data_IF_044414837244
#
_entry.id   IF_044414837244
#
_cell.length_a   1.000
_cell.length_b   1.000
_cell.length_c   1.000
_cell.angle_alpha   90.00
_cell.angle_beta   90.00
_cell.angle_gamma   90.00
#
_symmetry.space_group_name_H-M   'P 1'
#
loop_
_entity.id
_entity.type
_entity.pdbx_description
1 polymer ?
#
# COMPACT_ATOMS: atom_id res chain seq x y z
N UNK A 1 0.70 -43.95 -14.74
CA UNK A 1 0.85 -42.40 -13.40
C UNK A 1 1.45 -41.63 -14.35
N UNK A 2 0.92 -40.76 -14.75
CA UNK A 2 1.85 -39.64 -15.67
C UNK A 2 1.37 -38.66 -14.88
N UNK A 3 2.20 -37.43 -13.95
CA UNK A 3 2.10 -36.61 -13.32
C UNK A 3 1.78 -35.24 -14.30
N UNK A 4 0.82 -34.60 -14.19
CA UNK A 4 0.88 -33.66 -14.71
C UNK A 4 1.74 -32.63 -14.44
N UNK A 5 2.17 -31.22 -14.84
CA UNK A 5 3.06 -30.25 -14.33
C UNK A 5 2.15 -29.32 -14.08
N UNK A 6 1.76 -29.03 -12.91
CA UNK A 6 1.28 -27.71 -12.44
C UNK A 6 1.87 -26.15 -12.95
N UNK A 7 0.98 -25.36 -13.75
CA UNK A 7 1.77 -24.27 -13.70
C UNK A 7 2.52 -23.12 -12.30
N UNK A 8 4.20 -23.35 -12.52
CA UNK A 8 4.05 -22.36 -11.34
C UNK A 8 3.95 -20.48 -11.32
N UNK A 9 3.04 -20.42 -10.25
CA UNK A 9 2.69 -18.77 -9.59
C UNK A 9 4.25 -18.49 -9.25
N UNK A 10 5.15 -18.65 -9.91
CA UNK A 10 6.49 -17.60 -9.66
C UNK A 10 6.70 -16.72 -10.51
N UNK A 11 7.16 -15.57 -10.09
CA UNK A 11 7.94 -14.35 -10.61
C UNK A 11 7.37 -13.51 -11.91
N UNK A 12 6.05 -12.81 -11.93
CA UNK A 12 5.10 -12.17 -12.37
C UNK A 12 5.82 -10.75 -12.19
N UNK A 13 5.37 -10.89 -10.86
CA UNK A 13 5.48 -9.85 -9.65
C UNK A 13 7.19 -8.89 -9.66
N UNK A 14 7.58 -10.10 -9.13
CA UNK A 14 9.27 -9.45 -9.14
C UNK A 14 10.15 -8.79 -10.10
N UNK A 15 10.35 -9.16 -11.02
CA UNK A 15 10.06 -8.28 -12.91
C UNK A 15 9.69 -7.20 -13.18
N UNK A 16 8.43 -7.60 -12.15
CA UNK A 16 7.42 -6.28 -12.62
C UNK A 16 7.62 -5.19 -11.72
N UNK A 17 8.50 -5.40 -10.82
CA UNK A 17 8.55 -4.16 -9.60
C UNK A 17 9.74 -3.77 -9.97
N UNK A 18 10.39 -4.70 -10.45
CA UNK A 18 12.34 -4.18 -10.88
C UNK A 18 12.04 -2.65 -12.10
N UNK A 19 11.23 -2.63 -13.00
CA UNK A 19 10.65 -2.05 -13.77
C UNK A 19 10.37 -0.12 -13.21
N UNK A 20 10.12 -0.18 -12.24
CA UNK A 20 9.56 1.25 -11.57
C UNK A 20 11.31 1.92 -11.17
N UNK A 21 11.37 2.76 -11.12
CA UNK A 21 12.25 3.86 -10.42
C UNK A 21 12.64 3.85 -9.08
N UNK A 22 13.69 3.45 -8.42
CA UNK A 22 13.81 4.04 -7.47
C UNK A 22 13.92 4.83 -6.66
N UNK A 23 13.75 6.06 -7.43
CA UNK A 23 12.98 7.24 -6.71
C UNK A 23 11.64 7.52 -6.66
N UNK A 24 10.87 6.63 -7.41
CA UNK A 24 9.68 6.77 -7.81
C UNK A 24 9.16 5.89 -6.21
N UNK A 25 9.72 4.64 -5.81
CA UNK A 25 9.68 3.71 -4.77
C UNK A 25 9.47 4.66 -3.31
N UNK A 26 10.87 5.53 -3.20
CA UNK A 26 11.74 6.27 -2.11
C UNK A 26 10.77 7.48 -2.32
N UNK A 27 10.16 8.36 -2.86
CA UNK A 27 8.83 9.46 -2.96
C UNK A 27 7.48 8.48 -2.71
N UNK A 28 7.31 7.35 -3.06
CA UNK A 28 5.84 6.48 -2.20
C UNK A 28 6.01 6.61 -0.87
N UNK A 29 7.21 5.98 -0.11
CA UNK A 29 7.69 5.61 1.08
C UNK A 29 7.61 7.18 2.04
N UNK A 30 8.31 8.25 0.96
CA UNK A 30 8.33 9.52 1.68
C UNK A 30 7.33 9.97 2.33
N UNK A 31 5.87 10.04 1.11
CA UNK A 31 4.67 10.67 1.06
C UNK A 31 3.78 9.63 2.15
N UNK A 32 4.26 8.07 2.26
CA UNK A 32 3.67 7.48 3.32
C UNK A 32 4.01 7.86 4.74
N UNK A 33 5.44 7.81 4.76
CA UNK A 33 6.15 8.42 5.93
C UNK A 33 5.84 9.68 6.69
N UNK A 34 5.16 10.31 5.64
CA UNK A 34 5.14 11.96 5.90
C UNK A 34 3.38 12.05 6.26
N UNK A 35 2.72 11.62 5.72
CA UNK A 35 1.33 11.60 5.24
C UNK A 35 0.92 11.71 6.83
N UNK A 36 -0.43 12.49 6.82
CA UNK A 36 -1.10 13.04 8.45
C UNK A 36 -2.06 11.99 8.52
N UNK A 37 -2.24 10.74 7.30
CA UNK A 37 -3.08 9.39 7.48
C UNK A 37 -2.12 8.03 7.74
N UNK A 38 -2.59 7.35 8.71
CA UNK A 38 -2.44 6.30 9.13
C UNK A 38 -2.03 5.57 7.83
N UNK A 39 -2.90 5.43 6.88
CA UNK A 39 -3.02 4.63 5.84
C UNK A 39 -3.22 5.19 4.49
N UNK A 40 -3.06 5.02 3.40
CA UNK A 40 -3.46 5.51 2.01
C UNK A 40 -3.83 4.56 1.23
N UNK A 41 -4.77 4.64 0.26
CA UNK A 41 -4.72 3.94 -0.77
C UNK A 41 -4.05 3.95 -1.95
N UNK A 42 -3.89 3.12 -2.70
CA UNK A 42 -3.47 3.20 -4.25
C UNK A 42 -3.83 4.20 -5.06
N UNK A 43 -4.68 4.84 -5.18
CA UNK A 43 -5.60 5.65 -5.95
C UNK A 43 -4.75 7.15 -6.01
N UNK A 44 -4.84 7.62 -4.30
CA UNK A 44 -4.50 8.59 -3.59
C UNK A 44 -2.35 8.65 -3.73
N UNK A 45 -1.79 7.21 -3.53
CA UNK A 45 -0.26 7.35 -4.11
C UNK A 45 -0.15 7.57 -5.52
N UNK A 46 -0.92 7.02 -6.20
CA UNK A 46 -0.08 7.26 -7.66
C UNK A 46 -0.92 9.04 -7.86
N UNK A 47 -1.75 9.82 -7.29
CA UNK A 47 -2.15 11.15 -7.89
C UNK A 47 -1.49 11.75 -7.13
N UNK A 48 -0.24 11.41 -6.07
CA UNK A 48 0.64 12.42 -5.43
C UNK A 48 2.05 12.21 -6.30
N UNK A 49 2.47 11.38 -7.42
CA UNK A 49 3.56 10.97 -7.71
C UNK A 49 3.99 12.33 -8.36
N UNK A 50 5.50 12.39 -8.47
CA UNK A 50 5.56 13.71 -9.40
C UNK A 50 5.18 13.62 -10.77
N UNK A 51 4.84 14.61 -11.52
CA UNK A 51 4.42 14.56 -12.63
C UNK A 51 5.61 14.15 -13.81
N UNK A 52 6.68 13.86 -13.79
CA UNK A 52 7.35 13.51 -14.74
C UNK A 52 7.14 11.66 -14.37
N UNK A 53 7.05 11.04 -13.24
CA UNK A 53 6.66 9.54 -13.02
C UNK A 53 5.46 9.73 -13.69
N UNK A 54 4.72 10.04 -13.57
CA UNK A 54 3.32 9.86 -14.00
C UNK A 54 3.13 9.91 -15.51
N UNK A 55 4.02 10.82 -15.98
CA UNK A 55 3.73 11.65 -17.92
C UNK A 55 5.15 10.02 -18.28
N UNK A 56 5.69 9.69 -17.52
CA UNK A 56 6.18 8.32 -18.27
C UNK A 56 5.55 6.98 -18.50
N UNK A 57 4.40 7.15 -17.91
CA UNK A 57 3.35 5.96 -18.74
C UNK A 57 3.27 4.86 -17.72
N UNK A 58 3.67 5.16 -16.27
CA UNK A 58 4.13 4.07 -15.05
C UNK A 58 2.73 3.04 -15.13
N UNK A 59 2.95 1.77 -14.93
CA UNK A 59 2.25 1.00 -15.41
C UNK A 59 2.04 0.76 -13.29
N UNK A 60 0.35 1.08 -13.55
CA UNK A 60 -0.01 0.92 -12.08
C UNK A 60 0.12 -0.30 -11.54
N UNK A 61 0.22 -1.50 -12.32
CA UNK A 61 0.90 -3.11 -11.63
C UNK A 61 1.77 -3.03 -11.06
N UNK A 62 3.07 -2.35 -12.16
CA UNK A 62 4.29 -2.62 -11.55
C UNK A 62 4.96 -1.97 -10.70
N UNK A 63 3.92 -0.26 -10.17
CA UNK A 63 3.58 0.46 -8.86
C UNK A 63 3.73 0.14 -8.42
N UNK A 64 2.25 -0.77 -7.90
CA UNK A 64 1.65 -1.57 -6.72
C UNK A 64 3.08 -3.09 -6.26
N UNK A 65 3.20 -3.79 -7.36
CA UNK A 65 4.30 -4.69 -7.21
C UNK A 65 5.58 -4.20 -6.52
N UNK A 66 5.95 -2.80 -6.81
CA UNK A 66 7.19 -2.39 -6.08
C UNK A 66 6.66 -2.20 -4.48
N UNK A 67 5.79 -1.31 -4.92
CA UNK A 67 5.12 -0.85 -3.42
C UNK A 67 5.32 -2.24 -2.29
N UNK A 68 4.44 -2.95 -2.98
CA UNK A 68 4.26 -4.50 -2.43
C UNK A 68 5.69 -5.61 -1.67
N UNK A 69 6.81 -4.77 -2.59
CA UNK A 69 7.94 -5.47 -2.79
C UNK A 69 8.50 -4.27 -1.31
N UNK A 70 8.30 -3.70 -1.18
CA UNK A 70 9.00 -2.55 -0.28
C UNK A 70 8.98 -2.68 1.06
N UNK A 71 9.82 -3.61 1.80
CA UNK A 71 9.78 -3.80 3.25
C UNK A 71 9.39 -2.97 4.70
N UNK A 72 9.63 -1.65 4.04
CA UNK A 72 9.09 0.09 5.13
C UNK A 72 7.41 -0.05 4.62
N UNK A 73 6.93 -0.84 3.75
CA UNK A 73 5.50 -0.74 3.48
C UNK A 73 4.36 -1.90 4.24
N UNK A 74 3.93 -1.53 4.83
CA UNK A 74 2.84 -2.64 5.21
C UNK A 74 1.71 -2.11 4.25
N UNK A 75 1.06 -3.81 4.20
CA UNK A 75 -0.39 -3.67 3.06
C UNK A 75 -1.73 -4.01 4.12
N UNK A 76 -2.67 -2.84 4.13
CA UNK A 76 -4.10 -3.34 4.76
C UNK A 76 -5.01 -4.02 3.53
N UNK A 77 -4.72 -5.32 2.99
CA UNK A 77 -5.77 -5.85 1.90
C UNK A 77 -6.90 -5.91 2.56
N UNK A 78 -7.67 -5.31 1.49
CA UNK A 78 -9.31 -5.07 1.83
C UNK A 78 -9.60 -6.01 0.99
N UNK A 79 -11.05 -6.87 1.27
CA UNK A 79 -11.58 -7.71 0.56
C UNK A 79 -13.01 -7.45 0.86
N UNK A 80 -14.02 -7.33 -0.30
CA UNK A 80 -15.29 -6.76 -0.82
C UNK A 80 -15.40 -5.84 -1.94
N UNK A 81 -16.77 -5.53 -2.07
CA UNK A 81 -16.86 -4.62 -3.63
C UNK A 81 -17.60 -3.33 -2.64
N UNK A 82 -17.21 -2.06 -3.31
CA UNK A 82 -18.03 -1.11 -3.07
C UNK A 82 -19.52 -0.97 -3.42
N UNK A 83 -20.37 -0.52 -3.42
CA UNK A 83 -21.23 0.67 -3.86
C UNK A 83 -21.63 -0.11 -5.29
N UNK A 84 -21.11 0.79 -6.09
CA UNK A 84 -20.67 0.41 -7.14
C UNK A 84 -20.00 -0.86 -8.22
N UNK A 85 -19.82 -1.86 -6.97
CA UNK A 85 -19.44 -3.37 -7.24
C UNK A 85 -18.33 -2.97 -7.87
N UNK A 86 -17.15 -2.16 -7.60
CA UNK A 86 -15.47 -2.50 -7.85
C UNK A 86 -15.16 -3.02 -6.44
N UNK A 87 -14.17 -3.87 -7.07
CA UNK A 87 -13.53 -4.42 -5.52
C UNK A 87 -12.56 -3.41 -4.98
N UNK A 88 -12.50 -3.09 -3.20
CA UNK A 88 -11.95 -2.33 -2.67
C UNK A 88 -10.61 -2.21 -2.58
N UNK A 89 -10.03 -0.92 -2.79
CA UNK A 89 -8.88 -0.87 -2.70
C UNK A 89 -8.34 -1.12 -1.74
N UNK A 90 -6.96 -1.55 -1.90
CA UNK A 90 -5.94 -1.71 -0.74
C UNK A 90 -5.17 -1.11 -0.26
N UNK A 91 -4.98 -0.52 1.10
CA UNK A 91 -4.53 0.43 1.84
C UNK A 91 -3.03 0.11 2.46
N UNK A 92 -1.99 1.20 1.82
CA UNK A 92 -0.70 0.92 2.29
C UNK A 92 -0.29 1.90 3.76
N UNK A 93 0.62 1.81 4.13
CA UNK A 93 1.70 2.41 5.58
C UNK A 93 2.72 2.01 5.60
N UNK A 94 3.31 3.21 6.20
CA UNK A 94 4.82 3.30 6.47
C UNK A 94 5.01 2.34 7.88
N UNK A 95 6.00 1.50 7.97
CA UNK A 95 6.48 0.89 8.98
C UNK A 95 8.24 1.26 9.00
N UNK A 96 8.33 2.31 10.29
CA UNK A 96 9.41 2.71 10.38
C UNK A 96 10.60 1.40 10.79
N UNK A 97 10.31 0.57 11.55
CA UNK A 97 11.08 -0.32 11.97
C UNK A 97 12.00 -1.24 10.82
N UNK A 98 11.23 -1.19 9.52
CA UNK A 98 12.00 -1.91 8.21
C UNK A 98 12.02 -0.53 7.10
N UNK A 99 12.73 0.36 8.03
CA UNK A 99 13.11 1.59 6.62
C UNK A 99 14.48 1.45 7.52
N UNK A 100 15.14 1.48 6.20
CA UNK A 100 16.73 1.89 6.06
C UNK A 100 17.33 2.97 6.29
N UNK A 101 15.85 3.89 5.55
CA UNK A 101 16.50 5.23 6.10
C UNK A 101 16.14 6.00 7.54
N UNK A 102 17.44 5.73 8.27
CA UNK A 102 17.71 6.56 9.35
C UNK A 102 17.26 8.16 9.88
N UNK A 103 17.23 8.45 9.02
CA UNK A 103 16.90 10.46 8.77
C UNK A 103 15.46 9.98 8.26
N UNK A 104 15.02 9.39 7.91
CA UNK A 104 13.68 9.70 7.70
C UNK A 104 12.76 9.12 8.90
N UNK A 105 12.99 7.70 9.27
CA UNK A 105 12.57 7.34 10.21
C UNK A 105 12.69 8.48 11.61
N UNK A 106 14.07 8.58 12.03
CA UNK A 106 14.41 9.94 13.17
C UNK A 106 13.34 10.98 13.02
N UNK A 107 13.41 11.67 11.66
CA UNK A 107 12.20 12.57 11.57
C UNK A 107 10.58 12.36 11.87
N UNK A 108 10.10 11.19 11.43
CA UNK A 108 8.93 10.43 11.93
C UNK A 108 8.65 10.28 13.28
N UNK A 109 9.79 9.82 13.49
CA UNK A 109 9.70 9.05 15.47
C UNK A 109 9.41 9.94 16.30
N UNK A 110 10.96 10.96 16.66
CA UNK A 110 11.01 11.99 16.92
C UNK A 110 10.53 13.04 17.00
N UNK A 111 10.18 13.37 15.64
CA UNK A 111 9.85 14.83 15.04
C UNK A 111 8.67 15.22 15.53
N UNK A 112 7.66 13.88 14.23
CA UNK A 112 6.47 14.16 13.98
C UNK A 112 5.33 13.51 15.22
N UNK A 113 5.93 12.69 16.23
CA UNK A 113 5.34 12.21 17.28
C UNK A 113 4.22 11.36 16.90
N UNK A 114 4.31 10.94 15.39
CA UNK A 114 2.84 10.05 14.89
C UNK A 114 2.36 8.80 15.95
N UNK A 115 0.94 8.93 16.36
CA UNK A 115 0.47 7.89 16.58
C UNK A 115 0.72 6.71 15.85
N UNK A 116 1.52 5.89 17.02
CA UNK A 116 1.99 4.38 16.17
C UNK A 116 0.76 3.99 15.41
N UNK A 117 1.14 3.49 14.41
CA UNK A 117 0.04 2.51 13.41
C UNK A 117 -0.56 1.51 14.43
N UNK A 118 -0.29 1.07 15.49
CA UNK A 118 -1.06 0.00 16.47
C UNK A 118 -2.52 1.01 16.59
N UNK A 119 -2.33 2.24 16.48
CA UNK A 119 -3.66 2.77 16.55
C UNK A 119 -4.82 2.52 15.52
N UNK A 120 -4.38 2.36 14.19
CA UNK A 120 -4.63 2.35 13.29
C UNK A 120 -5.45 0.84 12.92
N UNK A 121 -6.82 0.35 12.48
CA UNK A 121 -6.94 -0.94 12.17
C UNK A 121 -6.36 -1.52 11.15
N UNK A 122 -6.12 -2.73 10.88
CA UNK A 122 -4.97 -2.89 9.85
C UNK A 122 -6.06 -4.01 9.19
N UNK A 123 -7.46 -4.81 9.46
CA UNK A 123 -8.17 -5.33 9.05
C UNK A 123 -9.29 -5.27 8.65
N UNK A 124 -9.80 -5.11 7.17
CA UNK A 124 -11.24 -4.79 7.07
C UNK A 124 -12.09 -5.44 7.59
N UNK A 125 -13.24 -4.77 8.31
CA UNK A 125 -14.54 -5.10 9.03
C UNK A 125 -15.62 -4.63 8.68
N UNK A 126 -16.53 -5.51 8.07
CA UNK A 126 -18.26 -4.95 7.74
C UNK A 126 -18.58 -4.68 8.89
N UNK A 127 -19.38 -3.34 9.26
CA UNK A 127 -20.11 -2.89 9.96
C UNK A 127 -21.56 -3.06 9.60
N UNK A 128 -22.09 -4.28 10.31
CA UNK A 128 -23.93 -4.19 9.77
C UNK A 128 -24.47 -2.96 10.68
N UNK A 129 -25.73 -1.98 10.29
CA UNK A 129 -26.12 -1.85 10.98
C UNK A 129 -27.41 -2.40 11.09
N UNK A 130 -27.93 -2.50 12.46
CA UNK A 130 -29.06 -3.19 12.96
C UNK A 130 -30.40 -2.16 12.63
N UNK A 131 -31.77 -2.10 11.98
CA UNK A 131 -32.83 -1.21 11.63
C UNK A 131 -32.83 -1.47 13.46
N UNK A 132 -33.60 -0.16 13.95
CA UNK A 132 -33.99 -0.54 15.11
C UNK A 132 -35.33 -0.97 15.31
N UNK A 133 -35.71 -1.36 16.41
CA UNK A 133 -37.47 -1.79 16.52
C UNK A 133 -38.07 -0.68 17.00
N UNK A 134 -38.91 -0.69 16.25
CA UNK A 134 -40.16 0.86 16.82
C UNK A 134 -40.88 -0.04 17.47
N UNK A 135 -41.06 0.63 18.67
CA UNK A 135 -42.54 0.58 19.84
C UNK A 135 -43.60 -0.15 18.84
#
# INVERSE_FOLDING_TARGET
MEASPSPEGRDVSAAEAAAVDPAVANHVVNQLAFSRLSSTPLSAIVLNLPAEARAAGLNREALRAAIEATACIGIIRRQGKDAAGKPLESEYYYVPEHDDDEQRRAAVVDGLRKPSLRACRKQHKQYYWKRPRTP
#
